data_IF_359996413637
#
_entry.id   IF_359996413637
#
_cell.length_a   1.000
_cell.length_b   1.000
_cell.length_c   1.000
_cell.angle_alpha   90.00
_cell.angle_beta   90.00
_cell.angle_gamma   90.00
#
_symmetry.space_group_name_H-M   'P 1'
#
loop_
_entity.id
_entity.type
_entity.pdbx_description
1 polymer ?
#
# COMPACT_ATOMS: atom_id res chain seq x y z
N UNK A 1 -26.06 2.04 1.65
CA UNK A 1 -25.27 3.46 1.50
C UNK A 1 -23.70 2.83 1.37
N UNK A 2 -22.96 3.47 0.77
CA UNK A 2 -21.60 2.81 0.51
C UNK A 2 -20.84 3.04 1.75
N UNK A 3 -20.14 2.10 2.43
CA UNK A 3 -19.22 2.00 3.06
C UNK A 3 -18.06 3.14 2.54
N UNK A 4 -18.51 4.22 3.23
CA UNK A 4 -16.93 5.19 2.89
C UNK A 4 -16.28 4.40 3.63
N UNK A 5 -15.04 3.37 3.13
CA UNK A 5 -13.79 3.20 3.89
C UNK A 5 -13.07 4.42 3.76
N UNK A 6 -12.86 5.22 5.30
CA UNK A 6 -12.46 6.04 5.24
C UNK A 6 -10.43 5.50 5.82
N UNK A 7 -9.92 5.68 4.82
CA UNK A 7 -8.41 6.16 4.55
C UNK A 7 -7.75 6.49 5.67
N UNK A 8 -7.24 6.68 6.67
CA UNK A 8 -6.92 7.36 7.84
C UNK A 8 -6.07 7.70 7.28
N UNK A 9 -5.96 9.68 7.47
CA UNK A 9 -5.12 10.36 6.47
C UNK A 9 -3.42 10.05 7.74
N UNK A 10 -3.76 10.06 8.73
CA UNK A 10 -2.76 9.82 9.21
C UNK A 10 -1.72 8.63 9.25
N UNK A 11 -0.15 8.90 8.94
CA UNK A 11 0.91 7.54 8.31
C UNK A 11 0.38 6.64 9.17
N UNK A 12 0.84 6.42 10.18
CA UNK A 12 0.56 5.65 11.08
C UNK A 12 -0.60 5.04 11.32
N UNK A 13 -1.94 5.22 11.34
CA UNK A 13 -3.16 4.38 11.64
C UNK A 13 -2.75 4.10 10.03
N UNK A 14 -3.10 4.43 9.16
CA UNK A 14 -2.93 4.15 7.63
C UNK A 14 -2.08 2.64 7.73
N UNK A 15 -1.01 2.74 8.04
CA UNK A 15 0.03 1.39 7.96
C UNK A 15 -0.91 0.37 8.91
N UNK A 16 -1.65 0.75 10.18
CA UNK A 16 -1.86 -0.15 10.80
C UNK A 16 -3.76 -0.95 10.26
N UNK A 17 -4.06 -0.23 9.54
CA UNK A 17 -5.21 -0.11 8.63
C UNK A 17 -4.62 -0.91 7.26
N UNK A 18 -3.79 -1.32 6.44
CA UNK A 18 -3.00 -1.47 5.67
C UNK A 18 -2.90 -3.19 5.98
N UNK A 19 -2.55 -3.27 7.48
CA UNK A 19 -2.32 -4.86 8.39
C UNK A 19 -3.63 -4.93 8.56
N UNK A 20 -4.42 -4.48 8.66
CA UNK A 20 -5.53 -5.03 9.20
C UNK A 20 -6.61 -5.60 8.01
N UNK A 21 -6.67 -4.16 6.90
CA UNK A 21 -7.39 -4.88 5.89
C UNK A 21 -6.54 -6.37 5.06
N UNK A 22 -5.33 -6.42 4.99
CA UNK A 22 -4.34 -7.43 4.52
C UNK A 22 -4.99 -8.85 5.67
N UNK A 23 -5.10 -8.81 6.55
CA UNK A 23 -5.52 -9.75 7.51
C UNK A 23 -7.02 -10.22 7.17
N UNK A 24 -7.59 -9.35 7.15
CA UNK A 24 -9.27 -9.63 6.84
C UNK A 24 -9.31 -10.68 5.20
N UNK A 25 -8.28 -10.32 4.65
CA UNK A 25 -8.29 -10.53 3.44
C UNK A 25 -7.31 -12.30 3.26
N UNK A 26 -7.27 -12.52 4.57
CA UNK A 26 -6.30 -13.93 4.93
C UNK A 26 -4.83 -13.35 4.43
N UNK A 27 -4.27 -12.46 4.03
CA UNK A 27 -2.93 -11.80 3.57
C UNK A 27 -2.29 -11.30 4.64
N UNK A 28 -1.23 -11.48 4.82
CA UNK A 28 -0.38 -10.42 5.15
C UNK A 28 0.99 -10.36 4.03
N UNK A 29 1.81 -9.43 4.58
CA UNK A 29 2.66 -8.81 4.38
C UNK A 29 3.99 -9.71 3.64
N UNK A 30 4.10 -10.50 4.86
CA UNK A 30 5.20 -11.80 4.78
C UNK A 30 4.36 -12.92 3.58
N UNK A 31 3.13 -13.16 3.59
CA UNK A 31 2.50 -13.78 2.30
C UNK A 31 2.67 -13.23 0.71
N UNK A 32 2.58 -11.74 0.99
CA UNK A 32 3.07 -11.20 0.22
C UNK A 32 4.48 -10.89 -0.96
N UNK A 33 5.34 -10.90 0.50
CA UNK A 33 6.83 -11.15 0.60
C UNK A 33 6.98 -12.70 -0.38
N UNK A 34 6.49 -13.66 -0.01
CA UNK A 34 6.98 -14.78 -0.30
C UNK A 34 6.26 -15.25 -2.14
N UNK A 35 5.41 -14.71 -1.97
CA UNK A 35 4.83 -15.06 -3.62
C UNK A 35 5.18 -14.08 -4.52
N UNK A 36 6.34 -12.46 -4.20
CA UNK A 36 6.95 -12.16 -4.91
C UNK A 36 8.50 -12.53 -5.22
N UNK A 37 8.58 -13.42 -4.05
CA UNK A 37 10.04 -13.37 -4.04
C UNK A 37 10.88 -12.65 -3.29
N UNK A 38 10.70 -11.71 -2.33
CA UNK A 38 11.35 -11.01 -2.20
C UNK A 38 11.28 -10.76 -0.73
N UNK A 39 11.95 -9.96 -0.03
CA UNK A 39 12.61 -10.03 1.41
C UNK A 39 10.96 -9.07 2.32
N UNK A 40 10.67 -9.68 3.54
CA UNK A 40 9.42 -9.12 4.56
C UNK A 40 10.22 -7.18 4.76
N UNK A 41 11.21 -7.23 4.35
CA UNK A 41 11.73 -6.19 5.27
C UNK A 41 11.39 -4.94 3.69
N UNK A 42 11.25 -5.54 2.75
CA UNK A 42 11.05 -4.37 1.23
C UNK A 42 9.64 -4.02 1.64
N UNK A 43 8.72 -4.96 1.83
CA UNK A 43 7.63 -4.54 2.02
C UNK A 43 6.87 -3.58 3.15
N UNK A 44 7.63 -4.27 4.16
CA UNK A 44 7.96 -2.72 5.40
C UNK A 44 8.20 -2.08 5.34
N UNK A 45 9.17 -1.74 4.67
CA UNK A 45 10.00 -0.19 4.08
C UNK A 45 8.84 0.48 3.28
N UNK A 46 8.08 -0.18 2.64
CA UNK A 46 6.96 0.15 1.47
C UNK A 46 5.76 1.65 2.65
N UNK A 47 5.71 0.57 3.69
CA UNK A 47 4.91 1.49 4.38
C UNK A 47 5.47 2.93 5.59
N UNK A 48 6.91 3.15 5.02
CA UNK A 48 7.65 4.12 5.29
C UNK A 48 8.13 4.94 4.47
N UNK A 49 8.54 4.55 3.30
CA UNK A 49 9.22 5.39 2.08
C UNK A 49 8.28 4.81 1.09
N UNK A 50 8.14 5.93 -0.29
CA UNK A 50 8.01 5.47 -1.09
C UNK A 50 8.52 4.66 -1.94
N UNK A 51 7.18 3.27 -2.65
CA UNK A 51 7.63 2.47 -3.63
C UNK A 51 6.61 1.73 -4.57
N UNK A 52 6.85 3.12 -5.56
CA UNK A 52 5.80 2.18 -6.55
C UNK A 52 5.46 0.93 -6.68
N UNK A 53 6.27 0.15 -7.08
CA UNK A 53 6.45 -1.25 -7.19
C UNK A 53 5.39 -2.24 -6.02
N UNK A 54 6.04 -1.86 -5.17
CA UNK A 54 5.65 -2.59 -3.78
C UNK A 54 4.38 -2.18 -3.14
N UNK A 55 3.51 -0.41 -3.36
CA UNK A 55 2.55 -0.16 -3.05
C UNK A 55 1.42 -0.83 -3.96
N UNK A 56 2.11 -0.83 -5.42
CA UNK A 56 0.96 -1.10 -6.19
C UNK A 56 0.38 -2.94 -5.64
N UNK A 57 1.44 -3.76 -5.83
CA UNK A 57 1.55 -5.16 -4.87
C UNK A 57 0.16 -5.32 -3.84
N UNK A 58 0.83 -4.30 -3.00
CA UNK A 58 -0.08 -4.05 -2.06
C UNK A 58 -1.57 -3.47 -1.87
N UNK A 59 -1.93 -2.92 -2.82
CA UNK A 59 -3.41 -1.85 -3.51
C UNK A 59 -3.63 -3.31 -4.43
N UNK A 60 -3.27 -3.83 -5.15
CA UNK A 60 -3.51 -5.39 -5.42
C UNK A 60 -4.37 -6.45 -4.62
N UNK A 61 -3.62 -6.59 -3.70
CA UNK A 61 -3.68 -7.66 -2.90
C UNK A 61 -4.90 -6.99 -2.31
N UNK A 62 -5.41 -5.26 -1.96
CA UNK A 62 -6.55 -5.02 -1.05
C UNK A 62 -7.42 -4.97 -2.09
N UNK A 63 -7.22 -4.95 -3.08
CA UNK A 63 -8.42 -4.83 -4.01
C UNK A 63 -8.46 -3.15 -4.32
N UNK A 64 -7.77 -2.42 -4.50
CA UNK A 64 -7.77 -1.07 -4.11
C UNK A 64 -6.13 -0.04 -5.34
N UNK A 65 -6.77 0.80 -5.58
CA UNK A 65 -5.82 1.28 -6.21
C UNK A 65 -4.37 1.86 -5.76
N UNK A 66 -3.26 2.06 -5.59
CA UNK A 66 -2.03 2.60 -4.88
C UNK A 66 -2.33 4.15 -4.84
N UNK A 67 -3.34 4.66 -5.79
CA UNK A 67 -3.81 6.30 -5.44
C UNK A 67 -4.86 6.88 -4.69
N UNK A 68 -5.43 5.33 -4.04
CA UNK A 68 -6.20 5.55 -3.47
C UNK A 68 -6.00 5.20 -1.54
N UNK A 69 -5.24 4.80 -1.64
CA UNK A 69 -4.10 4.40 -0.13
C UNK A 69 -3.10 5.47 0.28
N UNK A 70 -2.87 5.94 -1.17
CA UNK A 70 -1.42 6.64 -0.64
C UNK A 70 -1.42 8.02 -1.65
N UNK A 71 -2.84 8.98 -1.58
CA UNK A 71 -3.17 9.65 -2.72
C UNK A 71 -1.78 10.73 -2.55
N UNK A 72 -1.61 11.15 -1.33
CA UNK A 72 -0.07 12.01 -1.15
C UNK A 72 1.15 11.40 -2.01
N UNK A 73 1.48 10.49 -2.39
CA UNK A 73 2.76 9.45 -2.96
C UNK A 73 2.43 9.75 -4.73
N UNK A 74 1.22 9.83 -5.03
CA UNK A 74 1.13 9.88 -6.43
C UNK A 74 0.61 11.66 -7.18
N UNK A 75 1.12 11.86 -8.31
CA UNK A 75 0.44 12.89 -8.55
C UNK A 75 0.17 12.53 -10.27
N UNK A 76 -1.04 13.13 -10.31
CA UNK A 76 -2.23 12.33 -11.79
C UNK A 76 -2.03 11.18 -12.20
N UNK A 77 -1.77 10.20 -10.90
CA UNK A 77 -1.83 8.54 -11.04
C UNK A 77 -0.45 7.96 -11.51
N UNK A 78 0.31 8.89 -11.57
CA UNK A 78 1.91 8.77 -11.76
C UNK A 78 2.56 8.23 -10.02
N UNK A 79 3.93 8.00 -9.64
CA UNK A 79 4.04 7.94 -8.42
C UNK A 79 5.19 9.17 -8.85
N UNK A 80 5.08 10.02 -7.68
CA UNK A 80 6.32 11.39 -7.76
C UNK A 80 7.87 11.15 -8.05
N UNK A 81 8.02 10.12 -7.80
CA UNK A 81 9.74 9.41 -7.88
C UNK A 81 9.83 9.46 -9.11
N UNK A 82 9.03 9.41 -10.47
CA UNK A 82 9.07 9.53 -11.61
C UNK A 82 9.15 10.48 -12.49
N UNK A 83 8.46 11.26 -11.47
CA UNK A 83 8.20 13.05 -12.43
C UNK A 83 9.63 13.80 -12.00
N UNK A 84 10.88 13.54 -11.29
CA UNK A 84 11.84 13.87 -11.14
C UNK A 84 12.61 13.61 -12.88
N UNK A 85 12.17 14.48 -13.55
CA UNK A 85 12.99 14.46 -14.96
C UNK A 85 13.46 15.50 -15.37
#
# INVERSE_FOLDING_TARGET
MYLNSEIPQNEEQKRSWIKYQLKIQGKSLASLAREHKTSRQVLSNTLYEPSPRWEYVIAQALNKKPTEIWPERYEDGLPKEKLKV
#
